data_IF_087488059375
#
_entry.id   IF_087488059375
#
_cell.length_a   1.000
_cell.length_b   1.000
_cell.length_c   1.000
_cell.angle_alpha   90.00
_cell.angle_beta   90.00
_cell.angle_gamma   90.00
#
_symmetry.space_group_name_H-M   'P 1'
#
loop_
_entity.id
_entity.type
_entity.pdbx_description
1 polymer ?
#
# COMPACT_ATOMS: atom_id res chain seq x y z
N UNK A 1 22.87 7.45 -15.86
CA UNK A 1 22.05 8.54 -15.91
C UNK A 1 20.81 8.72 -14.66
N UNK A 2 20.52 9.44 -13.79
CA UNK A 2 20.07 9.48 -13.17
C UNK A 2 18.62 9.87 -13.61
N UNK A 3 17.56 9.26 -13.77
CA UNK A 3 15.90 9.69 -14.16
C UNK A 3 15.64 10.53 -13.45
N UNK A 4 15.06 11.81 -13.83
CA UNK A 4 15.16 12.68 -13.02
C UNK A 4 13.93 12.56 -11.82
N UNK A 5 14.28 12.88 -10.34
CA UNK A 5 13.59 12.87 -9.48
C UNK A 5 11.69 13.95 -10.03
N UNK A 6 10.77 13.57 -9.69
CA UNK A 6 9.59 13.72 -10.44
C UNK A 6 9.62 15.12 -10.25
N UNK A 7 9.62 16.00 -10.90
CA UNK A 7 9.70 17.16 -11.13
C UNK A 7 8.41 17.99 -10.90
N UNK A 8 7.74 17.56 -10.45
CA UNK A 8 6.24 18.29 -9.81
C UNK A 8 5.54 17.45 -9.10
N UNK A 9 4.76 17.39 -7.87
CA UNK A 9 4.07 16.66 -6.82
C UNK A 9 2.56 15.98 -8.12
N UNK A 10 2.25 14.92 -7.06
CA UNK A 10 0.88 14.66 -8.05
C UNK A 10 -0.24 14.92 -8.13
N UNK A 11 -0.78 15.75 -8.84
CA UNK A 11 -2.01 16.32 -9.09
C UNK A 11 -3.13 16.06 -8.26
N UNK A 12 -3.81 16.72 -7.28
CA UNK A 12 -5.37 16.50 -5.84
C UNK A 12 -5.85 16.17 -7.27
N UNK A 13 -6.80 15.44 -7.18
CA UNK A 13 -7.90 14.85 -7.71
C UNK A 13 -8.88 15.76 -6.73
N UNK A 14 -10.21 15.95 -7.52
CA UNK A 14 -11.02 17.24 -7.25
C UNK A 14 -12.94 16.86 -7.12
N UNK A 15 -13.03 15.49 -7.25
CA UNK A 15 -14.08 14.49 -7.14
C UNK A 15 -13.95 13.24 -7.29
N UNK A 16 -14.83 12.74 -7.42
CA UNK A 16 -14.97 11.04 -7.79
C UNK A 16 -14.96 10.92 -8.74
N UNK A 17 -14.93 11.31 -9.70
CA UNK A 17 -15.17 11.21 -11.52
C UNK A 17 -13.36 10.97 -11.66
N UNK A 18 -12.97 12.50 -11.16
CA UNK A 18 -11.45 12.42 -11.10
C UNK A 18 -10.40 11.48 -10.30
N UNK A 19 -10.96 10.73 -9.21
CA UNK A 19 -10.28 9.62 -8.45
C UNK A 19 -10.72 8.27 -9.77
N UNK A 20 -11.51 7.93 -10.57
CA UNK A 20 -12.13 6.95 -10.89
C UNK A 20 -10.96 7.37 -12.22
N UNK A 21 -10.83 8.21 -12.71
CA UNK A 21 -10.09 8.75 -14.26
C UNK A 21 -8.15 7.94 -13.15
N UNK A 22 -7.84 8.60 -12.46
CA UNK A 22 -6.47 9.08 -11.71
C UNK A 22 -6.25 7.16 -11.12
N UNK A 23 -7.27 6.36 -10.56
CA UNK A 23 -6.77 5.45 -9.72
C UNK A 23 -7.39 4.59 -10.57
N UNK A 24 -8.33 4.28 -11.27
CA UNK A 24 -8.71 3.30 -11.71
C UNK A 24 -8.64 2.87 -13.20
N UNK A 25 -9.12 4.20 -13.64
CA UNK A 25 -8.50 4.03 -15.75
C UNK A 25 -7.48 4.21 -15.72
N UNK A 26 -6.34 5.24 -15.43
CA UNK A 26 -4.85 5.47 -16.10
C UNK A 26 -4.18 4.26 -14.89
N UNK A 27 -4.10 3.61 -16.48
CA UNK A 27 -2.51 3.13 -16.10
C UNK A 27 -1.51 3.29 -15.91
N UNK A 28 -0.47 3.74 -14.89
CA UNK A 28 0.99 4.54 -14.64
C UNK A 28 2.14 3.38 -15.40
N UNK A 29 3.19 4.32 -15.62
CA UNK A 29 3.94 4.22 -16.57
C UNK A 29 4.71 2.68 -15.88
N UNK A 30 4.77 2.80 -14.34
CA UNK A 30 5.75 1.16 -14.06
C UNK A 30 4.77 0.57 -13.66
N UNK A 31 4.71 -1.23 -13.58
CA UNK A 31 3.89 -1.62 -13.07
C UNK A 31 4.30 -2.08 -11.73
N UNK A 32 3.47 -2.13 -10.87
CA UNK A 32 4.26 -2.80 -9.22
C UNK A 32 4.19 -3.65 -8.31
N UNK A 33 2.97 -4.52 -9.75
CA UNK A 33 2.44 -5.81 -9.23
C UNK A 33 3.36 -6.97 -9.56
N UNK A 34 4.13 -7.17 -8.34
CA UNK A 34 4.94 -8.85 -8.69
C UNK A 34 3.98 -10.44 -9.50
N UNK A 35 4.08 -10.62 -10.02
CA UNK A 35 3.30 -11.93 -10.62
C UNK A 35 4.15 -13.04 -10.41
N UNK A 36 4.09 -13.75 -9.80
CA UNK A 36 4.78 -15.04 -9.74
C UNK A 36 4.67 -16.08 -10.72
N UNK A 37 5.78 -16.19 -10.98
CA UNK A 37 5.70 -17.34 -12.34
C UNK A 37 5.65 -18.96 -11.94
N UNK A 38 6.05 -19.19 -10.57
CA UNK A 38 5.78 -20.41 -10.35
C UNK A 38 5.19 -20.52 -8.91
N UNK A 39 4.76 -21.94 -8.25
CA UNK A 39 4.19 -21.74 -6.50
C UNK A 39 5.46 -21.46 -5.98
N UNK A 40 6.57 -22.27 -6.29
CA UNK A 40 7.78 -22.06 -5.69
C UNK A 40 8.20 -20.59 -5.15
N UNK A 41 7.65 -19.86 -6.54
CA UNK A 41 7.97 -18.16 -5.75
C UNK A 41 7.29 -17.85 -5.42
N UNK A 42 6.18 -17.89 -5.21
CA UNK A 42 4.92 -17.71 -4.29
C UNK A 42 5.81 -18.02 -2.78
N UNK A 43 6.36 -19.25 -2.74
CA UNK A 43 6.52 -19.64 -1.58
C UNK A 43 7.32 -19.06 -0.72
N UNK A 44 8.24 -18.77 -1.68
CA UNK A 44 9.54 -17.74 -1.29
C UNK A 44 9.42 -16.65 -0.60
N UNK A 45 8.56 -15.50 -1.28
CA UNK A 45 7.80 -14.53 -0.93
C UNK A 45 6.94 -14.81 0.63
N UNK A 46 6.22 -15.94 0.72
CA UNK A 46 5.30 -16.05 1.91
C UNK A 46 6.93 -16.34 3.13
N UNK A 47 7.72 -17.37 3.27
CA UNK A 47 8.84 -16.98 3.67
C UNK A 47 9.14 -16.08 4.34
N UNK A 48 9.95 -14.91 3.14
CA UNK A 48 10.49 -13.77 3.43
C UNK A 48 9.08 -12.94 4.32
N UNK A 49 8.21 -12.79 4.22
CA UNK A 49 7.07 -12.22 4.63
C UNK A 49 6.92 -12.65 6.28
N UNK A 50 6.78 -14.12 6.47
CA UNK A 50 6.57 -14.43 7.59
C UNK A 50 7.83 -14.44 8.50
N UNK A 51 9.06 -14.57 7.89
CA UNK A 51 10.56 -14.23 8.61
C UNK A 51 10.28 -12.84 8.86
N UNK A 52 9.95 -11.71 8.15
CA UNK A 52 9.93 -10.84 8.73
C UNK A 52 8.80 -9.86 9.71
N UNK A 53 7.96 -10.64 9.64
CA UNK A 53 6.52 -9.80 10.36
C UNK A 53 5.87 -11.07 11.43
N UNK A 54 6.78 -12.50 11.24
CA UNK A 54 6.09 -13.22 12.38
C UNK A 54 4.81 -13.88 11.94
N UNK A 55 4.06 -13.80 10.60
CA UNK A 55 2.75 -13.67 10.55
C UNK A 55 2.71 -14.69 9.40
N UNK A 56 2.07 -15.44 9.29
CA UNK A 56 1.56 -17.31 8.38
C UNK A 56 1.12 -16.43 7.23
N UNK A 57 0.87 -16.29 6.04
CA UNK A 57 0.79 -15.60 4.65
C UNK A 57 0.16 -17.13 4.13
N UNK A 58 0.51 -17.97 4.09
CA UNK A 58 0.47 -19.19 3.34
C UNK A 58 -1.42 -19.53 3.18
N UNK A 59 -1.58 -19.07 4.32
CA UNK A 59 -3.45 -19.40 4.79
C UNK A 59 -4.45 -18.14 3.60
N UNK A 60 -3.49 -17.19 2.97
CA UNK A 60 -4.53 -16.24 2.04
C UNK A 60 -4.27 -16.43 0.62
N UNK A 61 -5.61 -17.02 0.16
CA UNK A 61 -5.47 -17.81 -1.11
C UNK A 61 -5.36 -16.26 -1.97
N UNK A 62 -5.31 -15.41 -2.13
CA UNK A 62 -5.33 -14.21 -2.70
C UNK A 62 -4.07 -13.72 -2.32
N UNK A 63 -2.58 -13.42 -2.40
CA UNK A 63 -1.59 -12.82 -1.87
C UNK A 63 -1.04 -11.77 -2.93
N UNK A 64 -1.85 -10.64 -3.00
CA UNK A 64 -1.38 -9.46 -3.90
C UNK A 64 0.02 -8.47 -3.50
N UNK A 65 0.86 -8.58 -4.36
CA UNK A 65 2.28 -7.93 -3.41
C UNK A 65 2.97 -6.93 -4.89
N UNK A 66 2.89 -5.84 -4.03
CA UNK A 66 3.50 -4.65 -4.96
C UNK A 66 4.62 -4.26 -4.83
N UNK A 67 5.28 -4.04 -5.65
CA UNK A 67 6.86 -3.43 -5.66
C UNK A 67 7.47 -2.37 -6.11
N UNK A 68 8.04 -1.11 -5.50
CA UNK A 68 8.27 -0.21 -6.24
C UNK A 68 9.81 0.45 -5.86
N UNK A 69 11.05 0.74 -6.52
CA UNK A 69 11.94 1.64 -5.85
C UNK A 69 11.82 3.04 -5.81
N UNK A 70 12.44 3.68 -4.74
CA UNK A 70 11.82 4.93 -4.64
C UNK A 70 13.73 5.67 -4.16
N UNK A 71 13.54 6.74 -5.23
CA UNK A 71 15.08 7.34 -5.29
C UNK A 71 15.01 8.12 -4.34
N UNK A 72 14.86 7.72 -2.81
CA UNK A 72 14.44 8.69 -1.20
C UNK A 72 15.57 7.43 -0.33
N UNK A 73 15.76 8.44 0.37
CA UNK A 73 15.74 7.24 1.66
C UNK A 73 15.36 6.27 2.47
N UNK A 74 15.65 5.21 2.88
CA UNK A 74 14.05 4.71 3.55
C UNK A 74 13.44 5.25 4.23
N UNK A 75 14.23 5.51 5.29
CA UNK A 75 13.76 6.60 6.62
C UNK A 75 12.26 7.32 6.42
N UNK A 76 12.90 8.34 5.30
CA UNK A 76 12.37 9.71 4.78
C UNK A 76 11.09 9.02 3.59
N UNK A 77 11.27 7.94 3.15
CA UNK A 77 10.01 7.34 2.50
C UNK A 77 8.79 6.66 3.07
N UNK A 78 9.94 6.15 4.45
CA UNK A 78 8.76 5.63 5.67
C UNK A 78 8.16 6.95 6.98
N UNK A 79 8.67 7.74 6.62
CA UNK A 79 8.23 8.75 7.89
C UNK A 79 7.16 9.74 6.71
N UNK A 80 6.99 9.71 5.00
CA UNK A 80 5.73 10.02 4.37
C UNK A 80 5.23 8.95 4.52
N UNK A 81 5.01 7.60 4.62
CA UNK A 81 4.22 6.61 5.32
C UNK A 81 2.80 6.67 6.55
N UNK A 82 3.96 7.32 7.80
CA UNK A 82 3.55 7.91 8.82
C UNK A 82 3.19 9.34 8.40
N UNK A 83 2.51 9.91 7.41
CA UNK A 83 2.05 11.12 7.50
C UNK A 83 0.24 10.77 6.59
N UNK A 84 0.48 9.47 6.66
CA UNK A 84 -0.76 8.54 5.91
C UNK A 84 -2.09 8.98 5.97
N UNK A 85 -3.14 10.00 5.63
CA UNK A 85 -4.06 10.41 6.04
C UNK A 85 -5.47 10.59 4.68
N UNK A 86 -6.44 11.12 5.21
CA UNK A 86 -7.66 11.56 4.25
C UNK A 86 -7.37 12.91 3.48
N UNK A 87 -6.27 13.48 3.52
CA UNK A 87 -5.99 14.61 2.94
C UNK A 87 -4.72 14.07 2.00
N UNK A 88 -4.18 12.61 1.73
CA UNK A 88 -2.88 12.48 0.53
C UNK A 88 -3.94 12.51 -0.77
N UNK A 89 -2.52 13.26 -1.18
CA UNK A 89 -2.59 12.83 -2.75
C UNK A 89 -2.46 11.80 -3.48
N UNK A 90 -1.88 10.75 -3.02
CA UNK A 90 -1.70 9.25 -3.22
C UNK A 90 -2.55 8.85 -3.03
N UNK A 91 -3.89 8.98 -2.44
CA UNK A 91 -5.25 8.37 -2.25
C UNK A 91 -6.37 8.55 -2.84
N UNK A 92 -7.41 7.96 -3.54
CA UNK A 92 -8.93 7.85 -3.77
C UNK A 92 -9.97 8.51 -2.91
N UNK A 93 -9.58 9.82 -2.03
CA UNK A 93 -10.36 10.43 -0.89
C UNK A 93 -11.68 10.76 -1.44
N UNK A 94 -11.97 10.60 -2.20
CA UNK A 94 -13.39 10.89 -3.30
C UNK A 94 -14.17 9.76 -2.84
N UNK A 95 -13.47 8.50 -3.29
CA UNK A 95 -14.04 7.02 -3.81
C UNK A 95 -14.07 6.48 -2.03
N UNK A 96 -12.82 6.30 -1.50
CA UNK A 96 -12.52 5.72 -0.35
C UNK A 96 -11.82 6.50 0.72
N UNK A 97 -12.42 7.16 1.63
CA UNK A 97 -11.93 8.31 2.31
C UNK A 97 -10.79 7.45 3.51
N UNK A 98 -9.52 7.73 4.16
CA UNK A 98 -9.19 7.76 5.20
C UNK A 98 -9.76 8.39 6.05
N UNK A 99 -9.87 7.55 7.01
CA UNK A 99 -10.13 8.70 8.56
C UNK A 99 -9.17 7.59 9.76
N UNK A 100 -8.07 8.56 10.68
CA UNK A 100 -7.79 8.02 11.91
C UNK A 100 -9.06 8.35 12.80
N UNK A 101 -8.72 7.15 13.58
CA UNK A 101 -9.14 7.42 15.06
C UNK A 101 -8.84 7.87 15.84
N UNK A 102 -8.82 8.76 17.04
CA UNK A 102 -8.10 9.45 17.81
C UNK A 102 -6.97 10.43 17.04
N UNK A 103 -6.72 10.49 15.62
CA UNK A 103 -5.80 11.07 14.97
C UNK A 103 -4.72 10.05 14.99
N UNK A 104 -4.73 8.76 15.69
CA UNK A 104 -3.57 7.14 15.60
C UNK A 104 -3.79 6.56 14.01
N UNK A 105 -2.54 6.43 13.90
CA UNK A 105 -2.02 5.15 12.98
C UNK A 105 -2.35 3.91 13.10
N UNK A 106 -2.59 3.74 14.45
CA UNK A 106 -3.12 2.47 14.80
C UNK A 106 -4.31 2.56 14.38
N UNK A 107 -5.24 2.80 14.48
CA UNK A 107 -6.61 2.50 13.83
C UNK A 107 -6.97 3.39 12.98
N UNK A 108 -6.76 2.90 11.57
CA UNK A 108 -7.49 3.42 10.31
C UNK A 108 -8.83 3.11 10.35
N UNK A 109 -10.26 3.88 9.38
CA UNK A 109 -11.04 3.27 8.62
C UNK A 109 -10.96 3.58 7.45
N UNK A 110 -11.29 3.18 6.90
CA UNK A 110 -11.50 3.61 5.31
C UNK A 110 -13.36 3.37 4.95
N UNK A 111 -14.02 4.81 4.39
CA UNK A 111 -15.34 4.75 4.22
C UNK A 111 -15.48 5.37 2.45
N UNK A 112 -16.13 4.53 1.77
CA UNK A 112 -16.82 4.66 0.81
C UNK A 112 -17.48 5.92 0.61
N UNK A 113 -17.16 6.43 -0.70
CA UNK A 113 -17.47 8.07 -0.95
C UNK A 113 -17.43 9.06 0.07
N UNK A 114 -16.63 8.55 1.19
CA UNK A 114 -16.26 9.56 1.88
C UNK A 114 -17.45 9.59 3.11
N UNK A 115 -18.43 9.23 3.19
CA UNK A 115 -19.55 9.47 4.01
C UNK A 115 -19.38 8.75 5.57
N UNK A 116 -19.13 9.34 6.29
CA UNK A 116 -18.96 8.63 7.57
C UNK A 116 -19.85 8.47 8.65
N UNK A 117 -21.23 8.98 7.98
CA UNK A 117 -22.52 8.88 8.35
C UNK A 117 -23.35 8.85 7.15
N UNK A 118 -23.83 7.81 6.81
CA UNK A 118 -25.00 7.87 5.77
C UNK A 118 -26.30 7.43 7.22
N UNK A 119 -27.51 8.50 7.37
CA UNK A 119 -29.17 7.76 8.25
C UNK A 119 -29.08 5.86 7.57
N UNK A 120 -29.19 5.24 8.19
CA UNK A 120 -28.64 3.68 7.90
C UNK A 120 -27.60 2.83 7.53
N UNK A 121 -26.27 3.59 8.47
CA UNK A 121 -25.46 2.36 8.99
C UNK A 121 -24.58 1.66 8.15
N UNK A 122 -23.88 2.36 7.04
CA UNK A 122 -22.88 1.92 6.25
C UNK A 122 -21.23 1.48 6.72
N UNK A 123 -21.49 0.09 7.12
CA UNK A 123 -20.18 -0.06 8.07
C UNK A 123 -18.56 0.50 6.97
N UNK A 124 -17.67 0.72 8.11
CA UNK A 124 -16.62 1.48 7.10
C UNK A 124 -16.20 0.27 5.93
N UNK A 125 -15.98 0.17 5.29
CA UNK A 125 -15.15 -0.45 3.72
C UNK A 125 -13.99 -1.59 4.42
N UNK A 126 -13.21 -1.18 5.05
CA UNK A 126 -11.86 -1.34 5.57
C UNK A 126 -11.67 -0.80 7.28
N UNK A 127 -11.60 -1.60 8.24
CA UNK A 127 -10.87 -1.22 9.07
C UNK A 127 -9.62 -2.11 9.52
N UNK A 128 -9.01 -0.93 9.94
CA UNK A 128 -7.35 -1.65 9.61
C UNK A 128 -6.97 -1.15 11.08
N UNK A 129 -6.73 -2.30 12.14
CA UNK A 129 -6.02 -2.36 13.34
C UNK A 129 -4.57 -2.53 13.31
N UNK A 130 -3.76 -1.85 13.97
CA UNK A 130 -2.25 -2.12 13.84
C UNK A 130 -1.70 -3.22 14.84
N UNK A 131 -1.20 -4.15 14.06
CA UNK A 131 -0.49 -5.01 14.66
C UNK A 131 0.45 -4.76 15.33
N UNK A 132 1.29 -3.96 14.64
CA UNK A 132 2.60 -3.56 14.61
C UNK A 132 3.14 -2.41 14.02
N UNK A 133 4.08 -1.45 14.21
CA UNK A 133 4.83 -0.44 13.79
C UNK A 133 6.09 -0.46 13.92
N UNK A 134 6.72 -1.08 12.90
CA UNK A 134 8.46 -0.38 13.57
C UNK A 134 9.20 0.27 12.25
N UNK A 135 9.13 1.68 13.64
CA UNK A 135 10.07 2.80 12.93
C UNK A 135 11.39 3.10 12.43
N UNK A 136 12.01 1.63 14.12
CA UNK A 136 13.14 1.75 13.78
C UNK A 136 13.60 0.39 13.24
N UNK A 137 14.99 0.45 12.26
CA UNK A 137 15.02 -1.30 12.06
C UNK A 137 15.50 -2.03 12.88
N UNK A 138 15.61 -3.53 13.15
CA UNK A 138 15.90 -4.28 14.22
C UNK A 138 17.49 -4.22 13.89
N UNK A 139 18.17 -4.41 15.46
CA UNK A 139 19.60 -4.82 15.38
C UNK A 139 20.06 -5.59 14.42
N UNK A 140 19.44 -6.18 14.01
CA UNK A 140 20.15 -7.97 13.41
C UNK A 140 19.13 -7.41 11.67
N UNK A 141 18.71 -6.31 11.12
CA UNK A 141 17.64 -6.37 10.05
C UNK A 141 18.93 -5.85 9.00
N UNK A 142 19.76 -6.27 7.90
CA UNK A 142 20.70 -6.31 7.37
C UNK A 142 20.12 -5.06 6.23
N UNK A 143 18.78 -5.28 6.10
CA UNK A 143 18.00 -4.60 4.81
C UNK A 143 17.17 -2.63 5.72
N UNK A 144 17.71 -2.89 6.89
CA UNK A 144 16.75 -1.59 7.36
C UNK A 144 15.62 -1.72 7.50
N UNK A 145 14.84 -2.54 7.37
CA UNK A 145 13.23 -2.77 7.48
C UNK A 145 12.56 -1.84 8.40
N UNK A 146 11.81 -1.36 7.95
CA UNK A 146 10.36 -0.39 8.47
C UNK A 146 9.26 -1.05 8.11
N UNK A 147 8.18 -0.99 8.48
CA UNK A 147 6.91 -1.59 8.38
C UNK A 147 5.65 -0.82 9.11
N UNK A 148 4.81 -1.18 8.82
CA UNK A 148 3.22 -0.75 9.10
C UNK A 148 2.67 -2.41 8.72
N UNK A 149 1.93 -3.02 10.15
CA UNK A 149 1.10 -4.07 9.66
C UNK A 149 -0.06 -4.31 10.55
N UNK A 150 -1.32 -4.28 9.40
CA UNK A 150 -2.39 -4.31 10.06
C UNK A 150 -3.28 -5.36 9.83
N UNK A 151 -4.19 -5.75 11.34
CA UNK A 151 -5.29 -6.48 10.90
C UNK A 151 -6.48 -5.73 10.46
N UNK A 152 -6.94 -6.34 9.24
CA UNK A 152 -8.03 -5.76 8.31
C UNK A 152 -9.57 -6.27 8.77
N UNK A 153 -10.35 -5.91 8.69
CA UNK A 153 -11.86 -6.54 8.84
C UNK A 153 -12.66 -4.85 8.06
N UNK A 154 -14.02 -5.32 8.14
CA UNK A 154 -14.76 -4.42 7.50
C UNK A 154 -15.85 -5.27 6.09
N UNK A 155 -16.35 -4.34 5.66
CA UNK A 155 -17.56 -4.82 4.45
C UNK A 155 -16.68 -5.93 3.00
N UNK A 156 -15.18 -6.50 3.24
CA UNK A 156 -14.57 -6.76 2.33
C UNK A 156 -13.44 -7.46 2.77
N UNK A 157 -12.94 -9.04 2.89
CA UNK A 157 -12.43 -10.27 2.96
C UNK A 157 -10.80 -9.49 3.11
N UNK A 158 -10.44 -8.37 3.24
CA UNK A 158 -8.57 -8.20 3.63
C UNK A 158 -8.75 -8.79 4.95
N UNK A 159 -7.77 -9.83 4.80
CA UNK A 159 -6.92 -10.05 6.41
C UNK A 159 -6.67 -9.39 6.76
N UNK A 160 -4.88 -9.03 6.08
CA UNK A 160 -3.68 -8.44 6.09
C UNK A 160 -3.48 -7.28 5.36
N UNK A 161 -3.08 -6.29 5.79
CA UNK A 161 -2.48 -5.48 5.01
C UNK A 161 -1.11 -4.97 5.52
N UNK A 162 -0.11 -5.33 4.99
CA UNK A 162 1.21 -4.10 5.63
C UNK A 162 2.18 -3.54 3.74
N UNK A 163 2.74 -2.38 4.45
CA UNK A 163 3.79 -1.75 3.90
C UNK A 163 4.98 -1.84 4.74
N UNK A 164 5.47 -1.74 3.69
CA UNK A 164 7.02 -2.15 4.33
C UNK A 164 8.16 -1.42 3.10
N UNK A 165 8.93 -0.49 3.93
CA UNK A 165 10.05 0.24 3.57
C UNK A 165 11.35 -0.33 3.60
N UNK A 166 12.19 -1.00 2.68
CA UNK A 166 13.80 -1.62 3.15
C UNK A 166 15.27 -1.06 2.00
N UNK A 167 16.09 -1.34 2.43
CA UNK A 167 17.24 -0.79 1.78
C UNK A 167 17.42 -1.44 0.36
N UNK A 168 18.02 -1.03 -0.37
CA UNK A 168 18.10 -1.89 -1.62
C UNK A 168 18.90 -3.30 -1.29
N UNK A 169 18.60 -4.15 -2.23
CA UNK A 169 19.40 -5.77 -2.22
C UNK A 169 20.27 -5.31 -3.44
N UNK A 170 21.87 -5.47 -3.56
CA UNK A 170 22.12 -5.66 -4.27
C UNK A 170 22.21 -7.07 -5.57
N UNK A 171 21.73 -8.04 -4.49
CA UNK A 171 21.57 -9.25 -5.21
C UNK A 171 20.53 -9.37 -6.31
N UNK A 172 19.64 -8.34 -5.86
CA UNK A 172 18.37 -8.06 -6.80
C UNK A 172 18.12 -7.03 -7.90
N UNK A 173 19.19 -6.94 -8.01
CA UNK A 173 19.41 -5.71 -9.30
C UNK A 173 18.91 -4.37 -8.91
N UNK A 174 18.47 -3.93 -7.78
CA UNK A 174 17.83 -2.82 -7.09
C UNK A 174 18.64 -1.47 -7.34
N UNK A 175 18.08 -0.65 -7.84
CA UNK A 175 18.84 0.36 -8.22
C UNK A 175 18.91 2.09 -7.20
N UNK A 176 17.23 1.79 -6.77
CA UNK A 176 16.93 2.85 -6.01
C UNK A 176 16.84 2.82 -4.43
N UNK A 177 17.04 4.03 -3.72
CA UNK A 177 17.43 3.65 -2.31
C UNK A 177 16.80 3.58 -1.52
N UNK A 178 15.59 3.22 -1.80
CA UNK A 178 14.46 2.79 -1.01
C UNK A 178 13.61 1.70 -1.87
N UNK A 179 13.38 0.25 -1.94
CA UNK A 179 12.15 -0.27 -2.19
C UNK A 179 11.20 -0.35 -1.34
N UNK A 180 9.69 0.09 -1.68
CA UNK A 180 8.80 0.14 -1.26
C UNK A 180 7.69 -1.12 -1.63
N UNK A 181 7.00 -1.83 -0.22
CA UNK A 181 6.23 -3.07 -1.26
C UNK A 181 5.24 -2.92 -0.29
N UNK A 182 3.62 -2.79 -1.55
CA UNK A 182 2.00 -2.73 -0.51
C UNK A 182 2.21 -4.71 -0.46
N UNK A 183 1.77 -5.33 0.14
CA UNK A 183 1.24 -6.18 0.76
C UNK A 183 -0.05 -6.83 1.00
N UNK A 184 -1.12 -7.24 0.46
CA UNK A 184 -2.99 -7.77 1.17
C UNK A 184 -2.90 -9.16 0.55
N UNK A 185 -2.98 -9.38 2.30
CA UNK A 185 -3.62 -11.19 2.19
C UNK A 185 -4.73 -11.34 2.10
N UNK A 186 -5.55 -11.82 0.89
CA UNK A 186 -7.31 -11.67 1.38
C UNK A 186 -7.81 -13.10 2.07
N UNK A 187 -8.89 -12.98 2.41
CA UNK A 187 -9.07 -14.44 3.41
C UNK A 187 -10.59 -14.53 2.64
N UNK A 188 -11.22 -14.87 1.73
CA UNK A 188 -12.72 -14.80 1.02
C UNK A 188 -12.99 -16.36 1.88
N UNK A 189 -12.48 -17.43 2.05
CA UNK A 189 -12.82 -18.57 2.36
C UNK A 189 -12.93 -18.10 3.93
N UNK A 190 -12.37 -17.60 4.71
CA UNK A 190 -13.20 -17.52 6.36
C UNK A 190 -13.88 -16.98 6.59
N UNK A 191 -14.75 -16.65 5.44
CA UNK A 191 -16.48 -16.55 5.09
C UNK A 191 -17.05 -17.70 4.11
N UNK A 192 -17.81 -18.17 4.20
CA UNK A 192 -18.22 -19.49 3.14
C UNK A 192 -18.56 -18.84 2.05
N UNK A 193 -19.59 -18.26 2.46
CA UNK A 193 -20.30 -17.18 1.34
C UNK A 193 -20.10 -16.55 0.46
N UNK A 194 -18.38 -16.53 0.36
CA UNK A 194 -17.55 -15.53 -1.15
C UNK A 194 -16.70 -16.88 -1.23
N UNK A 195 -16.68 -17.88 -1.24
CA UNK A 195 -16.05 -18.88 -1.84
C UNK A 195 -16.24 -19.17 -3.14
N UNK A 196 -17.60 -18.57 -3.47
CA UNK A 196 -18.19 -19.31 -4.38
C UNK A 196 -18.23 -18.46 -5.61
N UNK A 197 -17.85 -17.46 -5.37
CA UNK A 197 -17.95 -16.09 -6.26
C UNK A 197 -17.12 -15.45 -6.77
N UNK A 198 -16.13 -16.89 -7.87
CA UNK A 198 -14.99 -16.51 -8.61
C UNK A 198 -14.97 -14.79 -9.07
N UNK A 199 -15.79 -14.29 -9.95
CA UNK A 199 -16.25 -13.66 -10.96
C UNK A 199 -15.76 -11.82 -9.98
N UNK A 200 -16.55 -12.27 -9.12
CA UNK A 200 -16.72 -11.38 -7.90
C UNK A 200 -15.28 -10.93 -7.39
N UNK A 201 -14.59 -11.80 -6.94
CA UNK A 201 -13.23 -12.13 -6.28
C UNK A 201 -12.31 -11.55 -7.61
N UNK A 202 -12.08 -11.88 -8.45
CA UNK A 202 -11.48 -11.29 -9.88
C UNK A 202 -11.73 -10.00 -10.52
N UNK A 203 -12.84 -9.17 -10.54
CA UNK A 203 -13.43 -7.85 -10.61
C UNK A 203 -12.74 -7.01 -9.25
N UNK A 204 -12.75 -7.51 -8.32
CA UNK A 204 -12.48 -6.71 -7.07
C UNK A 204 -10.94 -6.85 -6.91
N UNK A 205 -9.51 -8.08 -7.79
CA UNK A 205 -8.38 -8.34 -7.42
C UNK A 205 -8.00 -6.85 -8.70
N UNK A 206 -8.45 -6.87 -10.04
CA UNK A 206 -8.32 -6.34 -10.57
C UNK A 206 -8.27 -4.77 -10.10
N UNK A 207 -9.45 -4.29 -9.56
CA UNK A 207 -9.91 -2.83 -9.21
C UNK A 207 -8.87 -2.64 -7.87
N UNK A 208 -8.62 -3.65 -6.98
CA UNK A 208 -7.83 -2.86 -5.76
C UNK A 208 -6.21 -3.09 -6.28
N UNK A 209 -5.62 -4.18 -7.64
CA UNK A 209 -4.63 -3.86 -8.29
C UNK A 209 -4.10 -2.85 -8.78
N UNK A 210 -5.18 -2.02 -9.61
CA UNK A 210 -5.28 -0.84 -10.23
C UNK A 210 -5.00 0.24 -9.37
N UNK A 211 -5.44 0.76 -8.39
CA UNK A 211 -5.98 1.46 -7.37
C UNK A 211 -4.57 1.15 -6.39
N UNK A 212 -3.75 -0.19 -5.90
CA UNK A 212 -2.49 0.04 -5.40
C UNK A 212 -1.30 0.22 -6.23
N UNK A 213 -1.34 0.48 -7.44
CA UNK A 213 -0.13 0.49 -8.29
C UNK A 213 -0.28 2.11 -8.59
N UNK A 214 -1.40 2.91 -8.79
CA UNK A 214 -1.46 4.41 -9.08
C UNK A 214 -0.90 5.00 -7.67
N UNK A 215 -1.65 4.33 -6.30
CA UNK A 215 -1.38 4.70 -5.11
C UNK A 215 0.11 4.70 -5.09
N UNK A 216 1.09 3.73 -5.47
CA UNK A 216 2.26 3.41 -5.10
C UNK A 216 3.41 4.48 -5.76
N UNK A 217 3.20 4.75 -7.32
CA UNK A 217 3.60 5.57 -8.27
C UNK A 217 3.53 7.36 -7.90
N UNK A 218 2.41 7.14 -7.62
CA UNK A 218 1.99 8.23 -7.15
C UNK A 218 2.91 8.94 -5.44
N UNK A 219 2.83 7.85 -4.81
CA UNK A 219 3.65 7.93 -3.31
C UNK A 219 4.89 7.69 -3.41
N UNK A 220 5.48 7.54 -4.78
CA UNK A 220 6.87 7.80 -4.95
C UNK A 220 7.03 8.87 -5.53
N UNK A 221 6.19 9.54 -6.61
CA UNK A 221 6.36 10.69 -7.50
C UNK A 221 6.04 11.57 -5.97
N UNK A 222 5.61 11.82 -5.03
CA UNK A 222 5.63 12.45 -4.03
C UNK A 222 6.55 12.34 -2.91
N UNK A 223 7.12 11.37 -2.72
CA UNK A 223 8.49 11.59 -1.79
C UNK A 223 9.64 11.89 -2.80
N UNK A 224 10.10 11.70 -4.32
CA UNK A 224 11.10 12.28 -4.86
C UNK A 224 10.83 14.00 -5.14
N UNK A 225 10.01 13.86 -5.26
CA UNK A 225 9.69 15.58 -5.19
C UNK A 225 9.74 16.26 -4.04
N UNK A 226 9.47 15.82 -2.99
CA UNK A 226 9.45 16.62 -1.80
C UNK A 226 10.76 16.65 -0.98
N UNK A 227 11.75 15.35 -1.45
CA UNK A 227 12.88 15.29 -0.81
C UNK A 227 14.01 15.93 -1.69
N UNK A 228 13.73 15.95 -3.12
CA UNK A 228 13.96 17.19 -4.16
C UNK A 228 13.97 18.67 -4.03
N UNK A 229 12.95 18.61 -3.31
CA UNK A 229 12.55 20.19 -2.33
C UNK A 229 13.60 20.61 -0.95
N UNK A 230 13.55 19.51 -0.85
CA UNK A 230 14.48 19.41 0.59
C UNK A 230 15.88 19.88 0.10
N UNK A 231 16.66 19.16 -0.54
CA UNK A 231 18.08 19.12 -1.18
C UNK A 231 18.33 20.25 -2.07
N UNK A 232 17.64 20.72 -2.57
CA UNK A 232 17.57 22.24 -3.18
C UNK A 232 17.54 23.66 -2.17
N UNK A 233 16.77 23.58 -1.20
CA UNK A 233 16.39 24.43 -0.47
C UNK A 233 15.22 25.40 -0.22
N UNK A 234 14.81 24.43 -0.96
CA UNK A 234 13.19 25.00 -1.49
C UNK A 234 12.05 24.29 -0.60
N UNK A 235 11.85 25.27 0.44
CA UNK A 235 10.69 24.91 1.78
C UNK A 235 9.26 24.81 0.55
#
# INVERSE_FOLDING_TARGET
>A
MIESCARTPPSRSTGIFSDIRMFLLHKPPLETHIRFKSPDERLNYSHMIVQRLGINVENYNILNIHHIGINVPPKYVFEELLSWSGDSTCWPNHIARVSRIDNSLENIQIYLFGKKRIPFGLSPLFNLNAIKIQRIPGTYDFDNARYLLYKCSGGYPIGIFFMYVISPLSEQNESEQSQLFFVVGFNFYGKESWSERNIINRIWEIIHDRVTTNTMYRFKQLCEWRFGKIQGGIE
#
